data_IF_492948860651
#
_entry.id   IF_492948860651
#
_cell.length_a   1.000
_cell.length_b   1.000
_cell.length_c   1.000
_cell.angle_alpha   90.00
_cell.angle_beta   90.00
_cell.angle_gamma   90.00
#
_symmetry.space_group_name_H-M   'P 1'
#
loop_
_entity.id
_entity.type
_entity.pdbx_description
1 polymer ?
#
# COMPACT_ATOMS: atom_id res chain seq x y z
N UNK A 1 12.85 11.58 18.23
CA UNK A 1 12.53 11.02 17.40
C UNK A 1 13.47 12.08 15.83
N UNK A 2 14.27 11.88 15.07
CA UNK A 2 15.02 12.84 14.10
C UNK A 2 14.01 13.25 13.21
N UNK A 3 14.39 14.15 12.27
CA UNK A 3 13.26 14.86 11.15
C UNK A 3 13.33 13.58 10.28
N UNK A 4 14.19 12.75 10.06
CA UNK A 4 14.16 11.83 8.95
C UNK A 4 12.93 10.27 9.37
N UNK A 5 13.03 10.37 10.66
CA UNK A 5 12.29 9.10 11.05
C UNK A 5 10.43 9.35 10.94
N UNK A 6 10.45 10.97 11.14
CA UNK A 6 8.95 11.10 10.87
C UNK A 6 8.77 11.23 9.02
N UNK A 7 9.79 11.53 8.54
CA UNK A 7 8.93 11.02 6.88
C UNK A 7 8.97 9.57 6.42
N UNK A 8 9.45 8.99 7.10
CA UNK A 8 9.39 7.24 6.93
C UNK A 8 7.96 6.91 7.66
N UNK A 9 7.94 7.44 8.68
CA UNK A 9 5.89 7.36 8.66
C UNK A 9 5.31 8.03 8.48
N UNK A 10 5.54 9.32 7.45
CA UNK A 10 4.35 10.00 6.72
C UNK A 10 4.40 9.35 5.55
N UNK A 11 5.62 8.46 4.46
CA UNK A 11 5.38 7.66 3.40
C UNK A 11 4.79 6.32 3.82
N UNK A 12 4.92 6.03 4.79
CA UNK A 12 3.50 4.24 5.07
C UNK A 12 2.24 4.86 5.19
N UNK A 13 1.89 6.29 5.96
CA UNK A 13 0.30 6.93 5.97
C UNK A 13 -0.17 7.07 4.46
N UNK A 14 1.09 8.26 3.88
CA UNK A 14 0.54 8.26 2.40
C UNK A 14 0.69 7.03 1.62
N UNK A 15 1.34 5.74 1.61
CA UNK A 15 1.23 4.48 1.01
C UNK A 15 0.06 3.79 1.00
N UNK A 16 -0.52 3.96 2.92
CA UNK A 16 -1.79 3.54 3.27
C UNK A 16 -3.14 4.16 2.63
N UNK A 17 -2.96 5.43 2.54
CA UNK A 17 -4.52 6.39 2.26
C UNK A 17 -4.30 6.05 0.89
N UNK A 18 -3.20 5.76 0.02
CA UNK A 18 -3.30 6.28 -1.82
C UNK A 18 -4.35 4.93 -2.13
N UNK A 19 -3.46 3.64 -1.32
CA UNK A 19 -4.14 2.00 -1.49
C UNK A 19 -5.39 2.47 -1.19
N UNK A 20 -6.15 2.42 -0.13
CA UNK A 20 -7.61 2.85 0.44
C UNK A 20 -8.33 3.73 -0.63
N UNK A 21 -7.63 4.54 -1.13
CA UNK A 21 -8.08 5.30 -2.12
C UNK A 21 -8.55 4.49 -3.27
N UNK A 22 -7.63 4.11 -4.20
CA UNK A 22 -7.28 3.26 -5.48
C UNK A 22 -8.53 1.74 -5.10
N UNK A 23 -8.51 1.31 -3.73
CA UNK A 23 -9.63 0.47 -3.72
C UNK A 23 -11.04 0.76 -3.72
N UNK A 24 -11.21 1.93 -3.14
CA UNK A 24 -12.19 2.44 -2.66
C UNK A 24 -13.46 2.93 -3.84
N UNK A 25 -12.21 3.89 -4.69
CA UNK A 25 -12.87 4.35 -5.90
C UNK A 25 -12.86 3.00 -7.12
N UNK A 26 -12.16 2.28 -7.37
CA UNK A 26 -12.32 1.22 -7.78
C UNK A 26 -13.31 0.24 -8.01
N UNK A 27 -13.53 -0.04 -6.37
CA UNK A 27 -14.92 -0.56 -6.28
C UNK A 27 -16.45 -0.10 -6.22
N UNK A 28 -15.94 1.48 -6.19
CA UNK A 28 -17.35 2.34 -6.55
C UNK A 28 -17.39 2.62 -8.39
N UNK A 29 -16.33 2.36 -9.05
CA UNK A 29 -16.50 2.91 -10.20
C UNK A 29 -16.92 0.80 -10.79
N UNK A 30 -16.73 -0.09 -10.90
CA UNK A 30 -17.22 -1.20 -10.80
C UNK A 30 -17.90 -1.90 -10.15
N UNK A 31 -18.10 -1.65 -9.28
CA UNK A 31 -20.03 -2.75 -8.65
C UNK A 31 -20.61 -1.57 -7.84
N UNK A 32 -20.47 -0.52 -8.23
CA UNK A 32 -21.49 0.45 -7.62
C UNK A 32 -21.78 1.09 -6.20
N UNK A 33 -22.79 1.49 -5.35
CA UNK A 33 -22.35 2.28 -4.45
C UNK A 33 -22.81 0.87 -2.72
N UNK A 34 -23.08 -0.41 -3.24
CA UNK A 34 -23.84 -1.11 -2.35
C UNK A 34 -22.54 -1.56 -1.67
N UNK A 35 -21.46 -1.92 -1.86
CA UNK A 35 -20.25 -2.67 -1.01
C UNK A 35 -19.41 -1.89 0.13
N UNK A 36 -20.16 -0.62 0.55
CA UNK A 36 -19.19 -0.12 1.60
C UNK A 36 -19.28 -0.58 2.87
N UNK A 37 -18.42 -0.98 3.71
CA UNK A 37 -18.10 -1.55 4.38
C UNK A 37 -17.03 -0.98 4.76
N UNK A 38 -16.91 0.06 4.65
CA UNK A 38 -15.21 0.50 5.02
C UNK A 38 -14.72 0.34 5.98
N UNK A 39 -15.52 0.50 6.90
CA UNK A 39 -14.54 -0.03 8.74
C UNK A 39 -13.89 -1.41 8.46
N UNK A 40 -14.48 -2.82 7.68
CA UNK A 40 -13.85 -3.60 7.70
C UNK A 40 -12.91 -4.01 6.59
N UNK A 41 -12.89 -3.11 5.72
CA UNK A 41 -11.87 -2.74 4.93
C UNK A 41 -10.60 -2.16 5.50
N UNK A 42 -10.57 -1.49 6.65
CA UNK A 42 -9.45 -1.13 7.09
C UNK A 42 -9.09 -2.36 8.30
N UNK A 43 -9.91 -3.00 9.01
CA UNK A 43 -9.40 -4.04 9.64
C UNK A 43 -8.49 -5.16 8.52
N UNK A 44 -9.12 -5.67 7.83
CA UNK A 44 -8.96 -6.27 6.77
C UNK A 44 -7.29 -5.83 5.77
N UNK A 45 -6.90 -4.75 5.57
CA UNK A 45 -5.91 -3.67 5.22
C UNK A 45 -4.68 -3.60 6.21
N UNK A 46 -5.40 -3.10 7.29
CA UNK A 46 -4.44 -2.00 8.23
C UNK A 46 -3.27 -3.14 8.95
N UNK A 47 -3.82 -4.33 9.13
CA UNK A 47 -3.15 -5.11 10.27
C UNK A 47 -2.39 -5.85 9.03
N UNK A 48 -2.30 -6.43 7.76
CA UNK A 48 -1.04 -7.09 7.15
C UNK A 48 -0.54 -6.10 6.77
N UNK A 49 -0.76 -4.51 6.56
CA UNK A 49 -0.40 -3.74 5.96
C UNK A 49 1.12 -3.17 7.07
N UNK A 50 0.58 -2.87 8.29
CA UNK A 50 1.87 -2.32 8.68
C UNK A 50 2.91 -3.44 9.82
N UNK A 51 2.32 -4.91 9.85
CA UNK A 51 3.09 -5.88 10.28
C UNK A 51 3.72 -6.84 9.25
N UNK A 52 2.97 -6.71 7.90
CA UNK A 52 3.71 -7.55 6.85
C UNK A 52 4.70 -6.74 6.18
N UNK A 53 3.41 -5.94 5.11
CA UNK A 53 3.99 -5.18 4.61
C UNK A 53 4.98 -4.18 4.37
N UNK A 54 5.07 -3.57 5.31
CA UNK A 54 6.47 -2.54 5.61
C UNK A 54 7.48 -2.87 5.72
N UNK A 55 7.40 -4.11 6.39
CA UNK A 55 8.33 -4.85 7.16
C UNK A 55 9.26 -5.97 5.65
N UNK A 56 8.42 -6.15 4.69
CA UNK A 56 8.91 -6.77 3.33
C UNK A 56 9.65 -5.68 2.75
N UNK A 57 8.34 -4.55 2.94
CA UNK A 57 9.38 -3.16 2.19
C UNK A 57 10.66 -3.04 2.61
N UNK A 58 10.78 -2.77 3.90
CA UNK A 58 12.46 -2.79 4.67
C UNK A 58 12.87 -3.68 4.42
N UNK A 59 13.03 -4.84 4.09
CA UNK A 59 13.74 -6.16 3.59
C UNK A 59 14.05 -5.84 1.98
N UNK A 60 13.30 -5.65 1.35
CA UNK A 60 13.92 -5.54 -0.19
C UNK A 60 14.52 -4.40 -0.16
N UNK A 61 14.49 -2.93 0.23
CA UNK A 61 15.53 -1.92 0.38
C UNK A 61 16.94 -2.08 0.83
N UNK A 62 16.66 -3.22 1.95
CA UNK A 62 17.95 -3.60 2.27
C UNK A 62 18.42 -4.91 1.44
N UNK A 63 18.57 -5.38 1.12
CA UNK A 63 18.61 -6.73 0.05
C UNK A 63 18.90 -5.86 -1.33
N UNK A 64 18.39 -4.95 -2.06
CA UNK A 64 18.83 -4.12 -3.11
C UNK A 64 20.03 -3.52 -3.08
N UNK A 65 19.97 -2.77 -1.65
CA UNK A 65 21.20 -2.01 -1.65
C UNK A 65 22.59 -3.24 -0.85
N UNK A 66 22.52 -4.02 -0.54
CA UNK A 66 23.64 -5.29 -0.54
C UNK A 66 24.04 -5.42 -1.10
N UNK A 67 23.17 -5.50 -2.44
CA UNK A 67 23.12 -5.99 -3.86
C UNK A 67 23.88 -5.06 -5.31
N UNK A 68 24.03 -3.66 -4.44
CA UNK A 68 24.56 -2.89 -4.84
C UNK A 68 23.05 -2.52 -6.19
N UNK A 69 22.16 -2.66 -5.92
CA UNK A 69 21.31 -2.84 -7.03
C UNK A 69 20.07 -2.08 -6.84
N UNK A 70 20.48 -0.70 -6.28
CA UNK A 70 19.65 0.09 -5.56
C UNK A 70 18.99 1.44 -6.64
N UNK A 71 17.66 1.05 -7.48
CA UNK A 71 17.33 1.86 -8.54
C UNK A 71 15.48 1.47 -8.04
N UNK A 72 15.14 2.84 -7.98
CA UNK A 72 13.68 3.29 -8.04
C UNK A 72 12.91 2.56 -9.01
N UNK A 73 13.21 2.03 -10.05
CA UNK A 73 11.99 1.10 -10.80
C UNK A 73 12.23 -0.32 -10.32
N UNK A 74 13.49 -0.69 -9.75
CA UNK A 74 13.17 -2.35 -9.46
C UNK A 74 12.94 -2.09 -8.02
N UNK A 75 13.08 -1.37 -7.05
CA UNK A 75 12.30 -0.98 -5.90
C UNK A 75 10.94 -1.13 -5.84
N UNK A 76 10.28 -0.66 -6.83
CA UNK A 76 8.77 -0.53 -7.17
C UNK A 76 8.66 -1.81 -7.74
N UNK A 77 8.96 -2.67 -8.31
CA UNK A 77 8.87 -3.90 -8.97
C UNK A 77 9.23 -4.60 -7.69
N UNK A 78 9.93 -5.02 -6.81
CA UNK A 78 10.23 -5.33 -5.70
C UNK A 78 9.20 -5.57 -4.77
N UNK A 79 8.49 -3.99 -4.67
CA UNK A 79 7.65 -4.21 -3.75
C UNK A 79 6.07 -4.83 -3.90
N UNK A 80 5.72 -4.49 -5.52
CA UNK A 80 4.79 -5.09 -6.00
C UNK A 80 4.96 -6.20 -5.85
N UNK A 81 5.52 -7.09 -6.15
CA UNK A 81 5.89 -8.84 -6.18
C UNK A 81 5.68 -9.00 -4.41
N UNK A 82 6.45 -8.04 -3.62
CA UNK A 82 6.22 -8.72 -2.04
C UNK A 82 4.70 -8.26 -1.52
N UNK A 83 4.00 -7.05 -1.69
CA UNK A 83 2.60 -6.61 -1.70
C UNK A 83 1.96 -7.78 -1.90
N UNK A 84 1.93 -9.05 -2.76
CA UNK A 84 1.26 -9.56 -2.97
C UNK A 84 0.82 -10.97 -1.51
N UNK A 85 1.95 -11.09 -0.79
CA UNK A 85 2.20 -11.73 0.48
C UNK A 85 0.93 -10.98 1.31
N UNK A 86 0.75 -9.71 1.42
CA UNK A 86 -0.20 -9.46 2.82
C UNK A 86 -1.79 -9.72 2.18
N UNK A 87 -1.62 -9.63 1.09
CA UNK A 87 -3.62 -9.70 0.60
C UNK A 87 -3.67 -11.97 0.58
N UNK A 88 -2.60 -12.40 0.86
CA UNK A 88 -2.75 -13.87 1.04
C UNK A 88 -3.33 -13.96 2.75
N UNK A 89 -3.34 -12.95 3.84
CA UNK A 89 -3.73 -12.67 5.13
C UNK A 89 -5.09 -12.40 5.03
N UNK A 90 -5.85 -11.61 3.74
CA UNK A 90 -6.71 -11.24 3.98
C UNK A 90 -7.75 -12.34 3.92
N UNK A 91 -8.05 -12.91 3.18
CA UNK A 91 -9.21 -14.34 3.42
C UNK A 91 -9.45 -14.88 4.95
N UNK A 92 -7.97 -14.95 6.03
CA UNK A 92 -8.25 -15.50 6.96
C UNK A 92 -8.82 -14.01 8.02
N UNK A 93 -8.54 -12.99 7.57
CA UNK A 93 -9.07 -11.80 8.10
C UNK A 93 -10.55 -11.94 8.14
N UNK A 94 -11.26 -12.42 7.14
CA UNK A 94 -12.32 -12.38 6.42
C UNK A 94 -13.17 -13.48 7.40
N UNK A 95 -12.13 -14.50 7.99
CA UNK A 95 -12.74 -15.87 8.66
C UNK A 95 -12.67 -16.93 7.44
N UNK A 96 -11.83 -16.91 6.62
CA UNK A 96 -11.66 -18.47 5.84
C UNK A 96 -10.24 -18.57 6.18
N UNK A 97 -10.37 -20.24 6.94
CA UNK A 97 -9.49 -20.79 7.62
C UNK A 97 -8.78 -21.43 6.27
N UNK A 98 -8.77 -21.61 4.93
CA UNK A 98 -8.16 -22.42 4.15
C UNK A 98 -7.04 -22.25 3.38
N UNK A 99 -5.98 -23.31 3.25
CA UNK A 99 -4.89 -23.07 2.87
C UNK A 99 -4.56 -22.43 1.77
N UNK A 100 -5.66 -22.84 1.06
CA UNK A 100 -5.85 -22.65 -0.39
C UNK A 100 -5.89 -20.86 -1.13
N UNK A 101 -5.18 -19.91 0.15
CA UNK A 101 -5.00 -18.51 -0.08
C UNK A 101 -4.65 -17.80 -1.21
N UNK A 102 -4.30 -18.56 -1.65
CA UNK A 102 -3.43 -17.79 -3.48
C UNK A 102 -4.77 -17.52 -4.33
N UNK A 103 -5.69 -18.65 -4.25
CA UNK A 103 -6.97 -18.59 -5.11
C UNK A 103 -7.66 -17.43 -5.18
N UNK A 104 -7.13 -16.83 -3.92
CA UNK A 104 -8.00 -15.24 -3.29
C UNK A 104 -7.15 -14.15 -4.36
N UNK A 105 -6.30 -14.19 -4.36
CA UNK A 105 -4.90 -12.98 -5.06
C UNK A 105 -5.64 -12.72 -6.26
N UNK A 106 -6.22 -13.52 -6.80
CA UNK A 106 -6.90 -13.91 -8.53
C UNK A 106 -8.36 -13.70 -8.65
N UNK A 107 -9.26 -13.85 -7.37
CA UNK A 107 -10.35 -13.87 -7.48
C UNK A 107 -11.25 -11.91 -7.67
N UNK A 108 -12.35 -11.65 -8.05
CA UNK A 108 -12.47 -10.14 -8.48
C UNK A 108 -12.26 -9.50 -6.97
N UNK A 109 -12.66 -10.16 -6.45
CA UNK A 109 -12.67 -9.51 -4.75
C UNK A 109 -11.16 -9.06 -4.62
N UNK A 110 -10.18 -10.20 -4.96
CA UNK A 110 -9.01 -10.12 -4.31
C UNK A 110 -7.86 -8.91 -5.47
N UNK A 111 -8.69 -8.47 -6.73
CA UNK A 111 -8.41 -7.45 -7.23
C UNK A 111 -8.33 -6.51 -7.01
N UNK A 112 -9.17 -5.74 -6.61
CA UNK A 112 -9.67 -4.73 -5.49
C UNK A 112 -8.32 -4.53 -4.53
N UNK A 113 -7.57 -5.84 -3.73
CA UNK A 113 -6.58 -5.74 -2.80
C UNK A 113 -5.11 -5.75 -3.58
N UNK A 114 -5.41 -6.46 -4.61
CA UNK A 114 -4.20 -6.11 -5.63
C UNK A 114 -3.62 -4.55 -6.18
N UNK A 115 -4.88 -3.63 -6.40
CA UNK A 115 -5.17 -2.31 -6.79
C UNK A 115 -4.43 -1.63 -5.42
N UNK A 116 -4.85 -2.14 -4.51
CA UNK A 116 -4.87 -1.68 -3.08
C UNK A 116 -3.27 -1.30 -2.56
N UNK A 117 -2.52 -2.93 -2.89
CA UNK A 117 -1.68 -3.15 -2.49
C UNK A 117 -0.53 -2.41 -3.45
N UNK A 118 -0.89 -2.54 -4.43
CA UNK A 118 0.07 -2.22 -6.21
C UNK A 118 0.14 -0.67 -5.73
N UNK A 119 -0.91 0.05 -5.75
CA UNK A 119 -0.58 1.24 -5.42
C UNK A 119 0.19 1.98 -4.01
N UNK A 120 -0.23 1.33 -3.19
CA UNK A 120 0.66 1.45 -1.81
C UNK A 120 2.32 1.33 -2.42
N UNK A 121 2.41 0.07 -2.93
CA UNK A 121 3.80 0.03 -3.18
C UNK A 121 4.35 1.12 -4.11
N UNK A 122 3.67 1.75 -5.19
CA UNK A 122 4.42 2.64 -5.51
C UNK A 122 4.67 4.22 -4.92
N UNK A 123 3.67 4.16 -4.03
CA UNK A 123 3.97 5.62 -3.65
C UNK A 123 4.33 5.01 -2.09
N UNK A 124 4.92 4.36 -1.43
CA UNK A 124 5.69 3.85 -0.89
C UNK A 124 7.24 3.53 -1.59
N UNK A 125 7.40 3.35 -2.62
CA UNK A 125 9.06 3.20 -3.14
C UNK A 125 9.32 4.78 -3.21
N UNK A 126 8.55 5.16 -3.88
CA UNK A 126 8.43 6.52 -4.29
C UNK A 126 9.10 7.31 -3.01
N UNK A 127 8.31 7.27 -1.98
CA UNK A 127 8.71 8.32 -0.60
C UNK A 127 10.02 7.78 -0.25
N UNK A 128 10.36 6.19 -0.21
CA UNK A 128 11.63 6.09 0.26
C UNK A 128 12.58 6.22 -0.40
N UNK A 129 12.16 5.86 -1.86
CA UNK A 129 13.22 6.23 -2.21
C UNK A 129 13.87 8.06 -2.39
N UNK A 130 12.60 8.71 -2.31
CA UNK A 130 12.96 10.74 -2.02
C UNK A 130 14.05 10.27 -0.68
N UNK A 131 13.50 10.10 0.32
CA UNK A 131 13.98 9.68 1.48
C UNK A 131 15.47 8.73 1.11
N UNK A 132 16.19 8.01 1.09
CA UNK A 132 16.79 6.99 0.61
C UNK A 132 18.19 8.23 -0.32
N UNK A 133 17.54 9.11 -1.12
CA UNK A 133 18.42 9.04 -2.09
C UNK A 133 18.61 11.01 -1.79
N UNK A 134 17.89 11.18 -0.34
CA UNK A 134 18.31 12.68 0.11
C UNK A 134 17.68 14.04 -0.65
N UNK A 135 16.59 13.81 -1.67
CA UNK A 135 16.11 14.36 -2.46
C UNK A 135 15.62 15.19 -1.95
N UNK A 136 14.65 16.67 -2.50
CA UNK A 136 13.81 17.47 -1.92
C UNK A 136 12.68 16.45 -1.48
N UNK A 137 12.09 16.94 -0.35
CA UNK A 137 10.73 16.63 0.27
C UNK A 137 9.58 16.89 -0.34
N UNK A 138 9.58 17.98 -0.92
CA UNK A 138 8.81 19.21 -1.11
C UNK A 138 7.34 17.75 -2.61
N UNK A 139 7.95 17.75 -3.49
CA UNK A 139 7.24 16.72 -4.10
C UNK A 139 6.37 15.87 -3.60
N UNK A 140 7.39 15.06 -2.60
CA UNK A 140 6.34 14.02 -1.62
C UNK A 140 5.50 14.30 -0.82
N UNK A 141 5.65 15.77 -0.65
CA UNK A 141 4.33 16.64 0.86
C UNK A 141 3.41 16.88 -0.08
N UNK A 142 3.63 17.59 -1.26
CA UNK A 142 2.39 17.57 -2.22
C UNK A 142 1.43 16.77 -2.42
N UNK A 143 2.24 15.61 -3.21
CA UNK A 143 1.82 14.30 -3.36
C UNK A 143 0.99 13.75 -1.98
N UNK A 144 1.55 13.97 -1.10
CA UNK A 144 0.63 13.50 0.24
C UNK A 144 -0.56 14.14 0.29
N UNK A 145 -0.45 15.60 0.51
CA UNK A 145 -1.70 16.62 0.77
C UNK A 145 -2.57 16.28 -0.56
N UNK A 146 -2.37 15.91 -1.93
CA UNK A 146 -3.26 15.43 -2.90
C UNK A 146 -4.14 14.40 -2.45
N UNK A 147 -3.46 13.36 -2.19
CA UNK A 147 -3.91 11.81 -1.76
C UNK A 147 -4.89 12.19 -0.45
N UNK A 148 -4.20 12.92 0.87
CA UNK A 148 -5.19 13.25 1.68
C UNK A 148 -6.49 14.31 0.84
N UNK A 149 -6.50 14.76 0.35
CA UNK A 149 -7.44 15.54 -0.25
C UNK A 149 -8.81 15.01 -1.11
N UNK A 150 -8.11 14.17 -1.84
CA UNK A 150 -9.02 12.77 -2.68
C UNK A 150 -9.34 12.00 -1.68
N UNK A 151 -9.03 11.72 -0.95
CA UNK A 151 -9.43 10.63 0.38
C UNK A 151 -10.36 10.97 1.10
N UNK A 152 -9.94 11.81 1.44
CA UNK A 152 -11.73 12.98 2.22
C UNK A 152 -12.76 13.03 1.12
N UNK A 153 -12.42 13.65 0.09
CA UNK A 153 -13.76 13.84 -1.05
C UNK A 153 -13.92 12.67 -1.27
N UNK A 154 -13.41 11.28 -1.17
CA UNK A 154 -14.26 9.97 -1.67
C UNK A 154 -15.51 9.79 -0.26
N UNK A 155 -14.28 9.76 0.67
CA UNK A 155 -15.15 9.71 2.11
C UNK A 155 -16.67 10.74 1.95
N UNK A 156 -16.65 11.49 1.21
CA UNK A 156 -17.71 12.80 1.55
C UNK A 156 -18.85 12.79 0.50
N UNK A 157 -18.52 11.64 -0.01
CA UNK A 157 -18.83 11.40 -1.78
C UNK A 157 -19.96 10.01 -1.31
#
# INVERSE_FOLDING_TARGET
MKRSDLFYIWVAITGYLAGVFAYLTSLRSLEGSDFIHTEQLVAWTLFPFFTVGILLYLLCVIVLRSINRYYLWLQTLAFILVGIVPITMIPFLMGSFSAANFRFVFSPEGFFFMLFFTTTAIVCSYGTWVAQKRLDKKPFLILFVLIVLAFAIVIAV
#
